data_IF_205303119236
#
_entry.id   IF_205303119236
#
_cell.length_a   1.000
_cell.length_b   1.000
_cell.length_c   1.000
_cell.angle_alpha   90.00
_cell.angle_beta   90.00
_cell.angle_gamma   90.00
#
_symmetry.space_group_name_H-M   'P 1'
#
loop_
_entity.id
_entity.type
_entity.pdbx_description
1 polymer ?
#
# COMPACT_ATOMS: atom_id res chain seq x y z
N UNK A 1 3.42 -18.55 -0.92
CA UNK A 1 4.62 -17.82 -1.73
C UNK A 1 5.03 -16.76 -0.33
N UNK A 2 3.83 -16.04 -0.24
CA UNK A 2 3.82 -14.87 0.60
C UNK A 2 3.64 -14.91 1.92
N UNK A 3 3.30 -16.20 2.61
CA UNK A 3 3.43 -16.64 4.00
C UNK A 3 1.82 -16.56 4.66
N UNK A 4 1.34 -16.54 3.98
CA UNK A 4 -0.46 -16.37 4.29
C UNK A 4 -1.00 -18.15 4.37
N UNK A 5 -0.44 -18.53 5.36
CA UNK A 5 -0.97 -20.08 4.82
C UNK A 5 -0.83 -20.79 6.30
N UNK A 6 -2.04 -21.77 6.43
CA UNK A 6 -2.37 -21.99 7.92
C UNK A 6 -0.81 -22.27 8.59
N UNK A 7 -0.53 -23.25 8.14
CA UNK A 7 1.33 -23.70 8.70
C UNK A 7 1.95 -22.15 9.10
N UNK A 8 1.84 -21.68 9.18
CA UNK A 8 2.80 -19.95 9.19
C UNK A 8 1.44 -19.16 10.26
N UNK A 9 -0.06 -18.86 10.12
CA UNK A 9 -0.13 -18.07 10.43
C UNK A 9 -1.38 -19.02 11.51
N UNK A 10 -1.60 -19.78 11.92
CA UNK A 10 -2.40 -20.39 12.43
C UNK A 10 -1.66 -19.96 14.00
N UNK A 11 -2.77 -19.40 14.81
CA UNK A 11 -2.00 -19.28 16.10
C UNK A 11 -2.26 -20.72 16.90
N UNK A 12 -1.22 -21.21 17.19
CA UNK A 12 -1.17 -22.40 17.98
C UNK A 12 0.43 -22.37 18.70
N UNK A 13 0.53 -23.39 19.79
CA UNK A 13 1.88 -23.52 20.48
C UNK A 13 2.65 -24.38 19.88
N UNK A 14 2.52 -24.87 18.43
CA UNK A 14 3.16 -25.63 17.73
C UNK A 14 4.28 -24.85 16.78
N UNK A 15 5.70 -25.38 17.01
CA UNK A 15 6.99 -24.92 16.28
C UNK A 15 6.33 -24.61 14.69
N UNK A 16 6.40 -23.54 14.49
CA UNK A 16 6.79 -23.34 12.99
C UNK A 16 7.62 -23.55 11.95
N UNK A 17 7.28 -24.26 10.93
CA UNK A 17 8.49 -25.14 9.95
C UNK A 17 9.60 -23.94 9.38
N UNK A 18 10.22 -23.90 9.53
CA UNK A 18 11.11 -22.91 8.69
C UNK A 18 10.53 -22.86 7.04
N UNK A 19 10.70 -21.72 6.67
CA UNK A 19 9.87 -21.50 5.46
C UNK A 19 10.25 -20.58 4.25
N UNK A 20 10.76 -20.68 3.34
CA UNK A 20 11.16 -20.41 2.42
C UNK A 20 10.16 -18.99 0.92
N UNK A 21 9.65 -17.80 1.93
CA UNK A 21 9.41 -16.72 0.92
C UNK A 21 9.36 -16.22 -0.42
N UNK A 22 8.89 -16.10 -1.04
CA UNK A 22 8.78 -15.58 -2.57
C UNK A 22 8.15 -14.51 -2.62
N UNK A 23 8.48 -13.37 -2.40
CA UNK A 23 7.76 -11.77 -2.17
C UNK A 23 8.28 -11.03 -3.20
N UNK A 24 6.77 -11.17 -4.29
CA UNK A 24 7.08 -10.47 -5.55
C UNK A 24 6.79 -8.42 -5.24
N UNK A 25 8.06 -7.91 -5.72
CA UNK A 25 7.90 -6.61 -6.17
C UNK A 25 6.76 -5.94 -6.97
N UNK A 26 6.09 -4.98 -5.99
CA UNK A 26 5.24 -4.31 -6.88
C UNK A 26 5.14 -3.19 -7.51
N UNK A 27 6.54 -2.88 -8.25
CA UNK A 27 6.80 -1.42 -9.12
C UNK A 27 6.37 -1.67 -10.00
N UNK A 28 5.99 -0.43 -10.89
CA UNK A 28 5.77 -0.19 -12.51
C UNK A 28 5.96 -1.02 -13.14
N UNK A 29 7.73 -0.93 -13.05
CA UNK A 29 7.98 -2.08 -14.34
C UNK A 29 7.48 -3.68 -13.77
N UNK A 30 7.41 -3.93 -12.79
CA UNK A 30 7.39 -5.59 -12.42
C UNK A 30 5.72 -5.99 -12.92
N UNK A 31 4.75 -5.29 -13.54
CA UNK A 31 3.12 -5.60 -13.24
C UNK A 31 3.32 -5.35 -14.93
N UNK A 32 3.57 -4.84 -15.70
CA UNK A 32 3.34 -4.78 -17.17
C UNK A 32 5.08 -5.29 -17.61
N UNK A 33 4.95 -5.74 -18.85
CA UNK A 33 5.99 -6.19 -19.51
C UNK A 33 6.43 -4.90 -20.62
N UNK A 34 5.20 -4.14 -21.11
CA UNK A 34 5.31 -2.94 -21.78
C UNK A 34 6.18 -1.74 -20.95
N UNK A 35 6.28 -1.84 -19.83
CA UNK A 35 7.16 -1.07 -18.91
C UNK A 35 8.58 -1.41 -18.41
N UNK A 36 8.62 -2.32 -18.88
CA UNK A 36 10.24 -3.03 -18.69
C UNK A 36 10.53 -1.75 -18.29
N UNK A 37 11.94 -1.33 -17.47
CA UNK A 37 12.93 -0.68 -17.18
C UNK A 37 14.16 -0.94 -18.43
N UNK A 38 14.28 0.32 -19.25
CA UNK A 38 15.08 -0.43 -20.45
C UNK A 38 16.80 0.13 -19.59
N UNK A 39 17.39 -0.37 -19.46
CA UNK A 39 18.49 -0.63 -18.09
C UNK A 39 19.95 -0.15 -19.58
N UNK A 40 19.30 -0.79 -20.77
CA UNK A 40 20.51 -0.37 -22.02
C UNK A 40 20.54 0.94 -22.39
N UNK A 41 19.61 1.63 -21.76
CA UNK A 41 19.15 3.54 -22.14
C UNK A 41 19.96 3.92 -21.09
N UNK A 42 20.05 3.56 -19.84
CA UNK A 42 20.20 3.87 -18.90
C UNK A 42 22.04 4.06 -18.39
N UNK A 43 22.76 3.77 -19.26
CA UNK A 43 24.24 3.55 -18.98
C UNK A 43 24.68 4.42 -18.08
N UNK A 44 24.45 5.57 -17.89
CA UNK A 44 25.01 6.42 -16.68
C UNK A 44 24.21 6.57 -15.53
N UNK A 45 23.23 5.94 -15.42
CA UNK A 45 22.28 5.83 -13.89
C UNK A 45 22.31 4.55 -13.13
N UNK A 46 22.55 4.82 -12.05
CA UNK A 46 22.71 3.14 -11.39
C UNK A 46 21.16 3.02 -10.90
N UNK A 47 20.73 1.75 -11.32
CA UNK A 47 19.30 1.20 -10.46
C UNK A 47 19.66 0.81 -9.33
N UNK A 48 19.30 0.81 -8.21
CA UNK A 48 19.57 0.12 -6.71
C UNK A 48 18.36 -0.15 -6.15
N UNK A 49 18.32 -1.13 -5.33
CA UNK A 49 17.16 -1.52 -4.59
C UNK A 49 17.63 -1.38 -2.43
N UNK A 50 17.32 -0.56 -2.14
CA UNK A 50 17.51 -0.21 -0.70
C UNK A 50 15.97 -1.18 0.09
N UNK A 51 16.68 -2.37 0.59
CA UNK A 51 15.28 -3.48 1.64
C UNK A 51 16.29 -3.15 2.54
N UNK A 52 14.74 -2.77 3.87
CA UNK A 52 14.68 -2.87 5.23
C UNK A 52 14.44 -4.19 5.67
N UNK A 53 14.85 -4.92 6.42
CA UNK A 53 13.68 -5.65 7.15
C UNK A 53 13.23 -5.28 8.71
N UNK A 54 12.13 -6.29 8.98
CA UNK A 54 11.09 -5.94 10.02
C UNK A 54 12.11 -6.49 11.00
N UNK A 55 12.33 -6.10 12.44
CA UNK A 55 12.42 -6.71 13.89
C UNK A 55 11.15 -8.29 13.61
N UNK A 56 11.77 -8.96 14.51
CA UNK A 56 11.62 -10.42 14.59
C UNK A 56 10.31 -9.78 15.14
N UNK A 57 10.42 -9.09 16.49
CA UNK A 57 9.19 -9.04 17.09
C UNK A 57 8.12 -8.57 16.69
N UNK A 58 8.61 -8.16 15.54
CA UNK A 58 7.42 -7.33 14.58
C UNK A 58 6.50 -8.35 13.65
N UNK A 59 6.74 -9.52 13.55
CA UNK A 59 6.49 -10.58 12.65
C UNK A 59 6.13 -11.80 13.29
N UNK A 60 5.93 -11.49 14.65
CA UNK A 60 5.20 -13.00 15.54
C UNK A 60 4.01 -11.82 16.45
N UNK A 61 3.10 -12.59 16.38
CA UNK A 61 1.52 -12.30 17.02
C UNK A 61 1.58 -13.21 18.57
N UNK A 62 2.10 -12.19 19.42
CA UNK A 62 2.07 -13.40 21.18
C UNK A 62 3.44 -13.40 21.68
N UNK A 63 3.67 -13.81 22.56
CA UNK A 63 5.20 -13.80 23.61
C UNK A 63 6.34 -13.96 22.40
N UNK A 64 7.11 -13.74 22.34
CA UNK A 64 8.67 -13.65 21.76
C UNK A 64 9.47 -15.07 22.11
N UNK A 65 9.42 -16.17 21.45
CA UNK A 65 10.36 -17.60 21.74
C UNK A 65 11.78 -16.75 22.64
N UNK A 66 12.35 -17.38 23.68
CA UNK A 66 13.05 -17.48 24.52
C UNK A 66 14.64 -17.41 23.29
N UNK A 67 14.22 -17.61 22.13
CA UNK A 67 15.90 -17.88 21.14
C UNK A 67 14.70 -17.52 20.09
N UNK A 68 15.50 -15.92 19.20
CA UNK A 68 15.05 -15.68 18.14
C UNK A 68 15.39 -16.07 16.71
N UNK A 69 14.59 -16.81 16.06
CA UNK A 69 15.53 -17.29 15.16
C UNK A 69 16.07 -16.18 13.95
N UNK A 70 16.92 -16.86 13.42
CA UNK A 70 17.45 -15.68 12.28
C UNK A 70 17.34 -16.14 11.28
N UNK A 71 17.50 -15.14 10.11
CA UNK A 71 16.95 -15.08 9.00
C UNK A 71 18.16 -16.12 8.40
N UNK A 72 17.92 -17.17 7.45
CA UNK A 72 19.39 -17.68 6.95
C UNK A 72 19.81 -17.46 5.67
N UNK A 73 19.13 -16.62 4.89
CA UNK A 73 19.86 -16.53 3.67
C UNK A 73 18.34 -15.25 2.85
N UNK A 74 18.94 -13.81 2.34
CA UNK A 74 17.99 -12.83 1.54
C UNK A 74 18.57 -12.64 -0.11
N UNK A 75 17.98 -13.08 -1.33
CA UNK A 75 18.37 -12.99 -2.79
C UNK A 75 17.51 -12.49 -3.31
N UNK A 76 17.85 -11.32 -4.08
CA UNK A 76 17.16 -10.77 -4.84
C UNK A 76 17.12 -11.48 -6.49
N UNK A 77 15.81 -11.89 -7.34
CA UNK A 77 15.85 -12.27 -7.96
C UNK A 77 15.12 -11.51 -9.36
N UNK A 78 15.91 -11.31 -10.52
CA UNK A 78 15.71 -10.13 -11.43
C UNK A 78 15.55 -10.81 -12.80
N UNK A 79 14.33 -10.56 -13.62
CA UNK A 79 14.07 -11.00 -14.66
C UNK A 79 14.58 -9.86 -15.97
N UNK A 80 15.73 -10.35 -16.83
CA UNK A 80 16.26 -9.87 -17.77
C UNK A 80 15.34 -10.08 -19.07
N UNK A 81 14.91 -8.99 -19.94
CA UNK A 81 14.35 -9.20 -21.01
C UNK A 81 15.80 -9.15 -22.22
N UNK A 82 15.95 -9.81 -23.09
CA UNK A 82 16.97 -9.69 -24.16
C UNK A 82 16.14 -9.55 -25.78
N UNK A 83 16.84 -8.11 -26.03
CA UNK A 83 16.15 -8.16 -27.06
C UNK A 83 17.71 -8.05 -28.25
N UNK A 84 16.58 -8.29 -29.40
CA UNK A 84 17.66 -8.28 -30.75
C UNK A 84 18.26 -6.89 -31.04
N UNK A 85 19.15 -7.64 -32.18
CA UNK A 85 20.24 -6.32 -32.23
C UNK A 85 19.71 -5.04 -32.78
N UNK A 86 18.43 -4.99 -33.94
CA UNK A 86 17.95 -3.93 -33.98
C UNK A 86 16.99 -3.08 -33.18
N UNK A 87 16.28 -3.91 -32.47
CA UNK A 87 15.50 -3.48 -31.29
C UNK A 87 16.59 -2.99 -30.06
N UNK A 88 17.41 -3.18 -29.79
CA UNK A 88 18.33 -3.26 -28.69
C UNK A 88 19.26 -1.96 -28.96
N UNK A 89 19.91 -1.96 -30.49
CA UNK A 89 20.30 -0.07 -31.09
C UNK A 89 18.98 0.92 -30.71
N UNK A 90 17.72 0.20 -31.31
CA UNK A 90 16.81 1.56 -31.22
C UNK A 90 16.46 1.98 -29.54
N UNK A 91 16.72 0.83 -28.90
CA UNK A 91 16.18 0.98 -27.33
C UNK A 91 17.66 2.14 -26.76
N UNK A 92 18.65 1.96 -26.93
CA UNK A 92 19.89 2.45 -26.68
C UNK A 92 19.78 3.89 -26.86
N UNK A 93 19.00 4.28 -28.18
CA UNK A 93 19.29 5.65 -28.95
C UNK A 93 18.16 6.63 -29.15
N UNK A 94 17.19 5.89 -28.97
CA UNK A 94 15.72 6.80 -28.91
C UNK A 94 15.64 7.58 -27.65
N UNK A 95 14.62 8.32 -27.19
CA UNK A 95 14.09 8.91 -26.02
C UNK A 95 12.61 8.33 -26.03
N UNK A 96 12.89 7.53 -24.85
CA UNK A 96 11.83 7.25 -23.56
C UNK A 96 11.22 8.03 -22.97
N UNK A 97 9.75 8.19 -23.10
CA UNK A 97 8.99 8.21 -21.73
C UNK A 97 7.64 7.04 -21.73
N UNK A 98 8.14 7.03 -20.52
CA UNK A 98 6.95 6.42 -19.40
C UNK A 98 6.26 6.33 -18.84
N UNK A 99 4.73 6.43 -18.93
CA UNK A 99 4.36 6.27 -18.39
C UNK A 99 3.66 5.88 -16.90
N UNK A 100 4.62 5.97 -15.33
CA UNK A 100 4.70 5.38 -14.33
C UNK A 100 3.81 5.44 -13.04
N UNK A 101 3.69 4.81 -12.00
CA UNK A 101 2.80 4.69 -11.17
C UNK A 101 3.84 4.93 -9.67
N UNK A 102 3.52 5.83 -9.11
CA UNK A 102 4.31 5.84 -7.49
C UNK A 102 3.10 5.68 -6.50
N UNK A 103 4.03 5.21 -5.38
CA UNK A 103 3.25 5.56 -4.03
C UNK A 103 3.75 6.45 -3.63
N UNK A 104 2.66 7.40 -2.86
CA UNK A 104 2.87 8.40 -1.65
C UNK A 104 2.45 7.87 -0.87
N UNK A 105 2.82 8.19 0.72
CA UNK A 105 2.64 7.80 1.91
C UNK A 105 3.10 8.90 2.81
N UNK A 106 2.86 9.36 3.66
CA UNK A 106 3.27 10.63 4.39
C UNK A 106 3.43 10.22 5.91
N UNK A 107 3.50 8.89 6.22
CA UNK A 107 3.58 8.55 7.61
C UNK A 107 2.84 8.19 8.36
N UNK A 108 2.55 7.61 9.48
CA UNK A 108 1.72 6.73 10.31
C UNK A 108 1.15 8.46 10.86
N UNK A 109 -0.02 8.94 10.97
CA UNK A 109 -1.32 9.45 11.99
C UNK A 109 -1.52 8.82 13.25
N UNK A 110 -1.24 9.60 14.37
CA UNK A 110 -1.67 9.13 15.64
C UNK A 110 -3.02 9.63 16.01
N UNK A 111 -4.29 8.68 16.29
CA UNK A 111 -5.56 9.61 16.81
C UNK A 111 -5.80 8.92 18.18
N UNK A 112 -6.62 9.66 19.11
CA UNK A 112 -7.29 9.19 20.30
C UNK A 112 -8.55 10.05 20.08
N UNK A 113 -9.22 10.45 18.84
CA UNK A 113 -10.44 11.19 19.87
C UNK A 113 -11.13 9.94 18.59
N UNK A 114 -12.69 9.93 18.92
CA UNK A 114 -13.48 9.37 17.19
C UNK A 114 -13.65 10.41 16.30
N UNK A 115 -13.77 11.54 16.36
CA UNK A 115 -13.61 12.17 15.06
C UNK A 115 -11.86 12.87 15.42
N UNK A 116 -11.78 12.71 13.65
CA UNK A 116 -10.55 12.49 13.13
C UNK A 116 -10.47 13.31 11.84
N UNK A 117 -9.44 14.35 12.14
CA UNK A 117 -9.66 15.37 10.57
C UNK A 117 -7.95 15.00 10.10
N UNK A 118 -7.35 14.04 9.26
CA UNK A 118 -6.38 14.26 8.48
C UNK A 118 -6.22 15.03 7.44
N UNK A 119 -5.29 15.68 7.00
CA UNK A 119 -4.30 17.07 6.17
C UNK A 119 -3.53 15.90 5.02
N UNK A 120 -4.37 15.63 4.11
CA UNK A 120 -3.64 14.62 3.25
C UNK A 120 -2.36 16.05 2.03
N UNK A 121 -1.16 15.84 2.12
CA UNK A 121 0.34 16.29 1.79
C UNK A 121 0.50 15.58 0.47
N UNK A 122 -0.57 15.25 -0.33
CA UNK A 122 -0.45 14.63 -1.52
C UNK A 122 -0.37 15.47 -2.39
N UNK A 123 0.40 15.25 -3.95
CA UNK A 123 0.58 15.51 -5.18
C UNK A 123 0.20 14.63 -6.03
N UNK A 124 0.64 15.15 -7.64
CA UNK A 124 0.35 14.66 -8.67
C UNK A 124 -1.23 13.94 -8.95
N UNK A 125 -1.54 13.51 -10.44
CA UNK A 125 -2.29 12.88 -10.33
C UNK A 125 -2.92 11.06 -9.70
N UNK A 126 -3.43 12.10 -8.56
CA UNK A 126 -3.99 10.17 -7.83
C UNK A 126 -4.97 9.93 -8.39
N UNK A 127 -5.21 8.26 -8.94
CA UNK A 127 -5.88 7.70 -9.37
C UNK A 127 -6.20 6.97 -7.86
N UNK A 128 -6.36 7.13 -6.72
CA UNK A 128 -7.22 6.61 -5.83
C UNK A 128 -6.34 6.65 -4.30
N UNK A 129 -7.18 6.59 -3.18
CA UNK A 129 -7.09 6.79 -1.74
C UNK A 129 -6.98 5.53 -0.99
N UNK A 130 -5.80 4.95 -0.68
CA UNK A 130 -6.27 3.64 0.28
C UNK A 130 -5.95 3.72 1.48
N UNK A 131 -6.72 3.97 2.47
CA UNK A 131 -6.35 4.27 4.26
C UNK A 131 -6.83 2.61 4.96
N UNK A 132 -5.74 2.68 6.10
CA UNK A 132 -6.33 1.75 7.48
C UNK A 132 -6.76 3.08 8.41
N UNK A 133 -7.12 2.64 9.40
CA UNK A 133 -7.04 3.04 10.58
C UNK A 133 -6.95 1.98 11.75
N UNK A 134 -5.48 1.33 12.00
CA UNK A 134 -5.22 0.81 12.88
C UNK A 134 -5.12 1.40 14.51
N UNK A 135 -5.93 0.02 15.30
CA UNK A 135 -5.96 0.53 16.99
C UNK A 135 -4.36 -0.17 16.91
N UNK A 136 -3.97 0.77 18.15
CA UNK A 136 -2.42 0.60 18.48
C UNK A 136 -2.11 -1.12 19.37
N UNK A 137 -3.08 -1.37 19.88
CA UNK A 137 -3.11 -2.60 20.23
C UNK A 137 -3.05 -4.13 18.88
N UNK A 138 -3.26 -3.74 18.04
CA UNK A 138 -3.06 -4.52 16.97
C UNK A 138 -1.94 -4.04 15.74
N UNK A 139 -0.97 -3.10 16.15
CA UNK A 139 0.04 -2.79 15.49
C UNK A 139 1.21 -4.16 15.29
N UNK A 140 1.24 -4.59 16.41
CA UNK A 140 2.12 -6.16 16.31
C UNK A 140 1.88 -6.96 15.76
N UNK A 141 0.01 -7.01 15.96
CA UNK A 141 -0.35 -8.42 15.23
C UNK A 141 -0.84 -7.88 13.78
N UNK A 142 -0.54 -6.86 13.20
CA UNK A 142 -0.65 -6.19 11.95
C UNK A 142 -2.28 -6.85 11.63
N UNK A 143 -3.37 -6.73 12.21
CA UNK A 143 -4.38 -6.46 11.84
C UNK A 143 -5.01 -5.07 11.64
N UNK A 144 -5.74 -5.01 10.75
CA UNK A 144 -6.57 -3.61 10.08
C UNK A 144 -7.64 -3.59 10.84
N UNK A 145 -8.45 -4.65 11.15
CA UNK A 145 -9.33 -4.32 11.84
C UNK A 145 -9.61 -4.13 13.25
N UNK A 146 -10.28 -3.78 14.29
CA UNK A 146 -10.83 -4.22 16.17
C UNK A 146 -10.39 -5.67 15.85
N UNK A 147 -9.79 -5.88 16.98
CA UNK A 147 -9.19 -7.94 17.20
C UNK A 147 -10.30 -7.61 18.69
N UNK A 148 -11.20 -8.43 18.80
CA UNK A 148 -11.60 -8.19 20.55
C UNK A 148 -11.08 -9.60 21.02
N UNK A 149 -10.00 -9.80 22.08
CA UNK A 149 -10.17 -11.35 22.42
C UNK A 149 -11.02 -10.77 23.28
N UNK A 150 -11.92 -11.92 23.89
CA UNK A 150 -12.70 -12.40 24.49
C UNK A 150 -11.81 -12.81 25.68
N UNK A 151 -11.52 -12.33 26.94
CA UNK A 151 -11.06 -12.26 28.11
C UNK A 151 -10.83 -13.71 29.10
N UNK A 152 -11.06 -14.86 28.29
CA UNK A 152 -11.22 -16.41 28.39
C UNK A 152 -10.55 -17.29 27.90
N UNK A 153 -9.21 -17.22 27.43
CA UNK A 153 -8.25 -18.21 27.16
C UNK A 153 -8.67 -19.20 25.75
N UNK A 154 -10.01 -18.50 25.25
CA UNK A 154 -10.33 -19.82 24.07
C UNK A 154 -9.98 -18.66 22.40
N UNK A 155 -9.40 -19.30 21.81
CA UNK A 155 -8.96 -18.94 20.18
C UNK A 155 -10.34 -17.64 20.01
N UNK A 156 -9.69 -16.94 18.69
CA UNK A 156 -10.20 -15.73 18.71
C UNK A 156 -11.43 -15.74 17.67
N UNK A 157 -12.77 -15.77 18.65
CA UNK A 157 -13.93 -15.49 18.47
C UNK A 157 -14.03 -14.57 17.69
N UNK A 158 -13.86 -14.45 16.04
CA UNK A 158 -13.44 -12.53 15.86
C UNK A 158 -14.69 -11.57 15.64
N UNK A 159 -15.29 -10.90 16.40
CA UNK A 159 -16.08 -10.03 15.96
C UNK A 159 -15.42 -9.16 15.16
N UNK A 160 -15.22 -8.89 13.91
CA UNK A 160 -14.24 -8.31 13.21
C UNK A 160 -15.28 -6.94 12.38
N UNK A 161 -14.76 -6.15 13.79
CA UNK A 161 -15.73 -4.60 13.85
C UNK A 161 -14.27 -3.75 12.84
N UNK A 162 -15.43 -2.94 11.66
CA UNK A 162 -14.83 -1.46 10.99
C UNK A 162 -14.18 -0.98 12.43
N UNK A 163 -12.54 -0.21 11.83
CA UNK A 163 -12.65 0.93 12.18
C UNK A 163 -13.35 2.13 12.12
N UNK A 164 -13.18 2.33 11.23
CA UNK A 164 -13.71 3.55 10.52
C UNK A 164 -15.73 3.32 10.84
N UNK A 165 -16.44 3.85 11.15
CA UNK A 165 -17.11 4.40 11.18
C UNK A 165 -18.43 5.28 9.76
N UNK A 166 -17.85 6.07 9.54
CA UNK A 166 -18.01 6.60 8.38
C UNK A 166 -16.84 7.46 8.22
N UNK A 167 -17.13 8.20 7.06
CA UNK A 167 -16.05 8.83 6.25
C UNK A 167 -16.54 10.04 5.19
N UNK A 168 -15.94 11.22 5.05
CA UNK A 168 -15.30 12.33 4.20
C UNK A 168 -14.66 12.50 3.82
N UNK A 169 -14.11 13.22 2.66
CA UNK A 169 -13.35 13.51 1.57
C UNK A 169 -13.72 15.66 1.40
N UNK A 170 -12.76 15.74 1.60
CA UNK A 170 -13.51 17.49 1.46
C UNK A 170 -12.22 18.19 0.78
N UNK A 171 -12.07 18.85 -0.42
CA UNK A 171 -11.26 19.78 -1.49
C UNK A 171 -11.46 21.07 -1.20
N UNK A 172 -10.56 21.67 -0.81
CA UNK A 172 -10.44 23.27 -1.04
C UNK A 172 -11.63 23.37 0.29
N UNK A 173 -11.51 22.85 0.89
CA UNK A 173 -12.89 23.08 1.91
C UNK A 173 -14.48 22.63 1.89
N UNK A 174 -14.74 22.51 0.37
CA UNK A 174 -15.85 21.70 0.19
C UNK A 174 -15.94 20.11 0.33
N UNK A 175 -17.22 19.98 0.65
CA UNK A 175 -17.58 18.39 0.59
C UNK A 175 -17.26 17.83 -1.13
N UNK A 176 -16.48 16.94 -1.19
CA UNK A 176 -16.68 16.22 -2.32
C UNK A 176 -17.40 14.80 -2.97
N UNK A 177 -18.12 14.30 -1.47
CA UNK A 177 -19.16 13.78 -1.15
C UNK A 177 -19.77 13.71 -0.38
N UNK A 178 -20.90 13.34 -0.12
CA UNK A 178 -21.75 13.67 1.72
C UNK A 178 -21.40 12.31 1.93
N UNK A 179 -21.33 12.25 3.31
CA UNK A 179 -21.27 11.34 4.08
C UNK A 179 -21.53 9.97 4.17
N UNK A 180 -20.36 9.02 3.83
CA UNK A 180 -20.69 7.81 4.16
C UNK A 180 -20.38 6.63 4.89
N UNK A 181 -20.85 5.77 5.32
CA UNK A 181 -20.26 4.80 5.94
C UNK A 181 -19.05 4.12 5.71
N UNK A 182 -18.21 3.55 6.79
CA UNK A 182 -17.36 2.74 6.26
C UNK A 182 -17.48 1.49 5.50
N UNK A 183 -18.35 1.16 5.53
CA UNK A 183 -18.39 -0.03 4.69
C UNK A 183 -18.50 0.03 2.96
N UNK A 184 -18.95 1.32 3.12
CA UNK A 184 -19.38 1.68 0.87
C UNK A 184 -17.37 1.66 0.71
N UNK A 185 -16.81 2.30 1.61
CA UNK A 185 -15.44 2.30 1.06
C UNK A 185 -14.41 0.86 1.54
N UNK A 186 -14.73 -0.16 2.21
CA UNK A 186 -14.31 -1.42 2.12
C UNK A 186 -14.87 -2.68 1.44
N UNK A 187 -16.34 -2.05 1.09
CA UNK A 187 -17.15 -3.48 0.34
C UNK A 187 -17.59 -3.03 -1.19
N UNK A 188 -18.09 -1.46 -1.21
CA UNK A 188 -18.77 -0.71 -2.37
C UNK A 188 -17.93 -0.72 -3.51
N UNK A 189 -16.63 0.37 -3.03
CA UNK A 189 -15.51 0.89 -3.61
C UNK A 189 -15.13 -0.23 -4.42
N UNK A 190 -14.61 -1.25 -3.33
CA UNK A 190 -13.68 -2.17 -4.12
C UNK A 190 -14.68 -3.07 -5.10
N UNK A 191 -16.17 -3.52 -4.70
CA UNK A 191 -16.83 -4.02 -5.64
C UNK A 191 -17.24 -2.98 -6.99
N UNK A 192 -16.98 -1.83 -6.99
CA UNK A 192 -17.46 -1.63 -8.10
C UNK A 192 -15.95 -0.89 -8.95
N UNK A 193 -15.07 -1.03 -8.42
CA UNK A 193 -13.56 -0.84 -8.89
C UNK A 193 -12.39 -1.49 -9.20
N UNK A 194 -12.38 -2.74 -8.48
CA UNK A 194 -11.53 -3.77 -8.14
C UNK A 194 -12.04 -4.77 -8.57
N UNK A 195 -11.02 -6.00 -8.67
CA UNK A 195 -11.36 -7.42 -9.00
C UNK A 195 -11.40 -8.31 -7.39
N UNK A 196 -11.20 -7.51 -6.34
CA UNK A 196 -11.52 -8.32 -5.02
C UNK A 196 -11.67 -7.46 -3.98
N UNK A 197 -12.63 -7.96 -3.19
CA UNK A 197 -12.78 -7.42 -1.71
C UNK A 197 -11.96 -7.37 -1.09
N UNK A 198 -11.11 -5.97 -0.34
CA UNK A 198 -10.02 -6.54 1.04
C UNK A 198 -10.44 -6.56 2.29
N UNK A 199 -9.67 -7.25 2.78
CA UNK A 199 -10.06 -7.60 4.56
C UNK A 199 -10.69 -6.44 4.79
N UNK A 200 -11.79 -6.86 6.34
CA UNK A 200 -12.15 -5.55 6.88
C UNK A 200 -11.15 -4.97 7.32
N UNK A 201 -11.35 -3.59 7.52
CA UNK A 201 -10.15 -2.51 7.86
C UNK A 201 -9.48 -2.01 6.52
N UNK A 202 -9.75 -2.37 5.45
CA UNK A 202 -8.66 -1.59 4.64
C UNK A 202 -10.09 -0.73 3.95
N UNK A 203 -9.80 0.23 3.31
CA UNK A 203 -10.74 1.27 3.03
C UNK A 203 -10.19 1.65 1.87
N UNK A 204 -10.78 1.87 0.37
CA UNK A 204 -10.82 2.73 -1.07
C UNK A 204 -11.55 3.64 -1.16
N UNK A 205 -10.76 4.39 -1.81
CA UNK A 205 -12.07 5.55 -2.94
C UNK A 205 -11.10 5.49 -4.03
N UNK A 206 -11.78 5.43 -5.12
CA UNK A 206 -10.98 5.61 -6.03
C UNK A 206 -11.58 6.81 -6.99
N UNK A 207 -10.42 7.57 -7.90
CA UNK A 207 -11.05 8.70 -8.37
C UNK A 207 -10.84 7.70 -9.99
N UNK A 208 -10.67 6.61 -10.24
CA UNK A 208 -10.38 6.32 -11.53
C UNK A 208 -11.45 5.14 -11.92
N UNK A 209 -12.00 4.62 -13.06
CA UNK A 209 -12.81 3.47 -13.52
C UNK A 209 -12.37 2.44 -13.10
N UNK A 210 -11.01 2.39 -13.62
CA UNK A 210 -10.07 0.92 -13.23
C UNK A 210 -8.85 1.30 -12.88
N UNK A 211 -8.57 1.56 -11.62
CA UNK A 211 -7.90 2.26 -10.64
C UNK A 211 -6.36 0.78 -11.24
N UNK A 212 -6.90 -0.55 -10.89
CA UNK A 212 -6.11 -1.48 -11.40
C UNK A 212 -5.36 -1.74 -12.66
N UNK A 213 -5.90 -0.97 -13.23
CA UNK A 213 -5.24 -1.26 -14.70
C UNK A 213 -4.00 0.12 -14.89
N UNK A 214 -3.10 -0.47 -15.93
CA UNK A 214 -2.13 1.12 -16.32
C UNK A 214 -2.32 2.17 -17.22
N UNK A 215 -3.62 2.04 -17.93
CA UNK A 215 -4.24 2.51 -18.74
C UNK A 215 -5.15 3.37 -17.74
N UNK A 216 -4.82 4.72 -17.52
CA UNK A 216 -5.27 5.99 -17.17
C UNK A 216 -7.11 6.12 -17.39
N UNK A 217 -7.73 6.05 -16.29
CA UNK A 217 -9.09 5.77 -16.55
C UNK A 217 -10.03 7.13 -15.36
N UNK A 218 -9.06 7.53 -15.02
CA UNK A 218 -9.47 9.12 -14.20
C UNK A 218 -8.42 9.19 -12.74
N UNK A 219 -8.40 10.42 -12.86
CA UNK A 219 -7.61 10.92 -11.70
C UNK A 219 -7.91 12.18 -11.05
N UNK A 220 -7.36 12.19 -9.64
CA UNK A 220 -7.58 13.91 -9.12
C UNK A 220 -6.62 14.09 -9.55
N UNK A 221 -5.83 15.61 -9.67
CA UNK A 221 -4.50 15.85 -9.42
C UNK A 221 -4.38 17.06 -8.44
N UNK A 222 -3.99 16.43 -7.19
CA UNK A 222 -3.87 16.60 -5.46
C UNK A 222 -2.99 18.03 -5.54
N UNK A 223 -1.96 18.12 -6.66
CA UNK A 223 -1.20 19.08 -6.84
C UNK A 223 -1.41 20.65 -6.58
N UNK A 224 -3.01 20.36 -7.62
CA UNK A 224 -3.75 21.82 -7.92
C UNK A 224 -4.84 22.23 -6.87
N UNK A 225 -4.89 21.40 -5.62
CA UNK A 225 -5.77 20.89 -4.60
C UNK A 225 -4.72 22.03 -3.39
N UNK A 226 -5.06 23.13 -2.80
CA UNK A 226 -4.74 23.71 -1.54
C UNK A 226 -4.73 23.21 -0.52
N UNK A 227 -5.84 22.38 -0.10
CA UNK A 227 -6.56 21.83 0.69
C UNK A 227 -7.18 20.10 0.61
N UNK A 228 -6.49 19.36 0.66
CA UNK A 228 -7.32 17.83 1.07
C UNK A 228 -7.21 17.52 2.43
N UNK A 229 -8.50 17.04 2.65
CA UNK A 229 -8.63 16.84 4.03
C UNK A 229 -9.66 15.68 4.23
N UNK A 230 -8.92 14.60 4.56
CA UNK A 230 -10.02 13.65 4.83
C UNK A 230 -10.36 13.31 6.49
N UNK A 231 -11.94 13.61 6.95
CA UNK A 231 -12.62 13.41 7.70
C UNK A 231 -13.25 11.74 8.21
N UNK A 232 -13.33 11.33 8.87
CA UNK A 232 -13.67 10.10 9.93
C UNK A 232 -13.91 10.45 11.15
N UNK A 233 -14.76 9.46 10.83
CA UNK A 233 -15.30 9.20 12.49
C UNK A 233 -15.18 7.37 12.77
N UNK A 234 -14.23 7.35 14.18
CA UNK A 234 -13.53 5.82 14.20
C UNK A 234 -14.25 6.10 15.63
N UNK A 235 -14.86 4.54 15.18
CA UNK A 235 -15.00 3.53 16.54
C UNK A 235 -14.64 3.85 17.75
N UNK A 236 -15.53 3.86 18.80
CA UNK A 236 -15.38 4.15 20.16
C UNK A 236 -13.60 2.50 21.10
N UNK A 237 -14.09 2.03 20.67
CA UNK A 237 -13.41 0.77 20.93
C UNK A 237 -11.72 1.22 20.19
N UNK A 238 -11.75 1.12 18.79
CA UNK A 238 -10.33 1.79 18.23
C UNK A 238 -9.74 2.67 19.28
N UNK A 239 -10.35 3.93 19.87
CA UNK A 239 -9.70 4.79 20.17
C UNK A 239 -9.60 4.88 21.58
N UNK A 240 -10.09 3.61 22.46
CA UNK A 240 -9.37 3.22 23.98
C UNK A 240 -7.88 2.54 23.83
N UNK A 241 -7.63 2.46 22.83
CA UNK A 241 -5.89 2.23 23.04
C UNK A 241 -5.13 3.34 21.83
N UNK A 242 -6.07 4.37 21.68
CA UNK A 242 -5.55 5.16 20.33
C UNK A 242 -5.43 4.39 19.32
N UNK A 243 -5.12 5.30 18.04
CA UNK A 243 -5.30 3.98 16.94
C UNK A 243 -3.85 5.12 15.78
N UNK A 244 -3.50 4.16 14.78
CA UNK A 244 -2.65 4.91 13.41
C UNK A 244 -3.35 4.53 12.57
N UNK A 245 -3.68 5.84 11.75
CA UNK A 245 -3.60 6.13 10.27
C UNK A 245 -3.10 6.26 9.90
N UNK A 246 -2.97 5.43 8.68
CA UNK A 246 -2.45 5.00 7.17
C UNK A 246 -2.64 5.70 6.21
N UNK A 247 -2.42 6.46 5.11
CA UNK A 247 -3.18 7.09 4.06
C UNK A 247 -2.15 6.77 3.03
N UNK A 248 -2.73 6.01 1.91
CA UNK A 248 -1.95 5.92 0.73
C UNK A 248 -2.35 6.35 -0.52
N UNK A 249 -1.98 6.96 -1.38
CA UNK A 249 -1.97 7.14 -2.39
C UNK A 249 -1.26 6.92 -3.74
N UNK A 250 -1.84 6.31 -4.86
CA UNK A 250 -1.55 6.15 -6.02
C UNK A 250 -1.52 7.14 -6.81
N UNK A 251 0.01 7.99 -7.57
CA UNK A 251 -0.29 8.79 -8.35
C UNK A 251 0.22 8.41 -9.68
N UNK A 252 0.43 9.22 -10.83
CA UNK A 252 0.95 8.95 -12.37
C UNK A 252 2.22 9.73 -11.61
N UNK A 253 3.25 9.73 -13.22
CA UNK A 253 4.15 10.31 -13.46
C UNK A 253 4.68 9.97 -14.67
N UNK A 254 5.63 10.93 -14.96
CA UNK A 254 6.34 10.41 -16.16
C UNK A 254 7.87 10.04 -16.23
N UNK A 255 8.31 9.35 -16.21
CA UNK A 255 9.58 8.71 -16.38
C UNK A 255 10.43 9.02 -18.00
N UNK A 256 11.11 9.89 -17.83
CA UNK A 256 11.81 10.08 -19.24
C UNK A 256 13.08 9.57 -19.32
N UNK A 257 13.39 8.82 -20.59
CA UNK A 257 14.83 8.47 -20.58
C UNK A 257 15.37 9.19 -22.14
N UNK A 258 16.67 9.56 -21.73
CA UNK A 258 17.56 10.20 -22.94
C UNK A 258 19.13 9.58 -22.67
N UNK A 259 19.68 10.07 -23.43
CA UNK A 259 20.92 10.13 -23.82
C UNK A 259 21.73 9.29 -22.38
N UNK A 260 21.21 8.12 -22.12
CA UNK A 260 22.14 7.34 -20.71
C UNK A 260 21.29 8.10 -19.40
N UNK A 261 20.53 8.78 -19.66
CA UNK A 261 19.77 8.96 -17.97
C UNK A 261 18.86 8.95 -18.04
N UNK A 262 18.01 8.54 -16.61
CA UNK A 262 16.62 8.79 -16.35
C UNK A 262 16.32 9.78 -15.58
N UNK A 263 14.85 10.53 -15.80
CA UNK A 263 14.50 11.16 -14.52
C UNK A 263 12.92 11.47 -14.84
N UNK A 264 12.51 11.79 -13.45
CA UNK A 264 11.35 12.29 -13.47
C UNK A 264 11.00 13.34 -13.77
N UNK A 265 9.68 13.45 -14.61
CA UNK A 265 9.28 14.65 -14.99
C UNK A 265 8.70 15.75 -14.34
N UNK A 266 7.84 15.08 -13.09
CA UNK A 266 7.52 16.24 -12.33
C UNK A 266 8.28 15.36 -10.67
N UNK A 267 8.74 16.81 -9.90
CA UNK A 267 9.46 16.08 -8.42
C UNK A 267 8.67 16.38 -7.14
N UNK A 268 7.57 17.20 -7.37
CA UNK A 268 6.65 17.95 -6.35
C UNK A 268 6.10 16.51 -5.08
#
# INVERSE_FOLDING_TARGET
MIGNTDALTAYDASAKPETTLYIPLQFWFCRNPGLALPLIALQYHEVKFNITFASFDSLVVGTAPSSVPSLGYASLYVDYIYLDTDERRQFAQVQHEYLIEQLQYTGAESFTNQSVKSKLALNHPCKELIWVAQPNANISSKYTSVYGVNSAGSYPNLTVTQSVVDAKLQLNGHDRFSIRDGDYFNLVQPYQHHTRIPSTGIYVYSFALNPEQHQPSGTVNMSRIDNATLLLTLWSGVTSSGCQLRVYAVNYNVLRVMSGMGGLAYSN
#
